data_IF_692718766626
#
_entry.id   IF_692718766626
#
_cell.length_a   1.000
_cell.length_b   1.000
_cell.length_c   1.000
_cell.angle_alpha   90.00
_cell.angle_beta   90.00
_cell.angle_gamma   90.00
#
_symmetry.space_group_name_H-M   'P 1'
#
loop_
_entity.id
_entity.type
_entity.pdbx_description
1 polymer ?
#
# COMPACT_ATOMS: atom_id res chain seq x y z
N UNK A 1 10.54 -0.83 -27.33
CA UNK A 1 9.98 -1.24 -26.62
C UNK A 1 8.49 -0.06 -25.54
N UNK A 2 7.51 -1.03 -26.19
CA UNK A 2 6.13 0.18 -25.50
C UNK A 2 6.61 1.10 -24.13
N UNK A 3 6.45 1.86 -24.00
CA UNK A 3 5.96 2.22 -22.59
C UNK A 3 4.82 2.63 -22.03
N UNK A 4 4.56 2.77 -20.63
CA UNK A 4 3.35 3.29 -20.25
C UNK A 4 3.46 4.78 -20.11
N UNK A 5 2.35 5.24 -20.64
CA UNK A 5 1.93 6.63 -20.72
C UNK A 5 0.71 7.33 -19.87
N UNK A 6 1.01 8.14 -19.24
CA UNK A 6 -0.14 8.88 -18.46
C UNK A 6 -0.37 10.76 -19.05
N UNK A 7 -1.56 10.90 -18.92
CA UNK A 7 -1.56 12.58 -18.60
C UNK A 7 -1.15 13.33 -17.67
N UNK A 8 -0.43 13.91 -17.91
CA UNK A 8 0.02 14.51 -16.17
C UNK A 8 -1.27 15.53 -15.79
N UNK A 9 -1.67 16.41 -16.36
CA UNK A 9 -2.74 16.90 -16.11
C UNK A 9 -4.14 16.65 -17.09
N UNK A 10 -5.29 17.45 -16.38
CA UNK A 10 -6.53 17.40 -17.54
C UNK A 10 -7.29 16.29 -17.35
N UNK A 11 -6.98 15.46 -16.43
CA UNK A 11 -7.90 13.80 -16.52
C UNK A 11 -8.20 13.56 -15.37
N UNK A 12 -9.70 13.27 -14.89
CA UNK A 12 -10.34 12.64 -13.49
C UNK A 12 -10.46 11.33 -14.08
N UNK A 13 -9.64 10.45 -15.08
CA UNK A 13 -9.73 8.99 -14.68
C UNK A 13 -8.45 8.27 -15.26
N UNK A 14 -8.91 7.04 -14.48
CA UNK A 14 -7.55 6.03 -15.35
C UNK A 14 -7.06 6.42 -17.03
N UNK A 15 -6.30 6.51 -17.40
CA UNK A 15 -6.09 7.20 -18.93
C UNK A 15 -4.14 6.20 -19.07
N UNK A 16 -4.25 5.82 -18.70
CA UNK A 16 -2.54 4.54 -19.06
C UNK A 16 -3.01 3.85 -20.46
N UNK A 17 -2.00 4.60 -21.19
CA UNK A 17 -1.82 3.32 -22.60
C UNK A 17 -0.57 3.24 -22.87
N UNK A 18 -0.04 2.24 -23.79
CA UNK A 18 0.96 1.98 -24.35
C UNK A 18 1.55 2.99 -25.58
N UNK A 19 2.40 3.57 -25.25
CA UNK A 19 2.98 4.17 -26.35
C UNK A 19 4.45 4.27 -26.97
N UNK A 20 4.90 4.45 -27.97
CA UNK A 20 6.42 4.72 -28.35
C UNK A 20 7.40 5.64 -27.30
N UNK A 21 6.54 6.91 -27.42
CA UNK A 21 6.62 8.25 -26.91
C UNK A 21 5.90 9.06 -26.26
N UNK A 22 6.21 9.62 -25.20
CA UNK A 22 5.08 10.72 -24.05
C UNK A 22 4.84 12.29 -25.45
N UNK A 23 3.39 12.77 -25.54
CA UNK A 23 3.08 13.44 -25.96
C UNK A 23 3.76 14.69 -24.90
N UNK A 24 3.31 16.47 -25.71
CA UNK A 24 3.28 17.46 -24.51
C UNK A 24 2.39 17.03 -23.50
N UNK A 25 2.73 17.35 -22.50
CA UNK A 25 1.49 17.58 -21.11
C UNK A 25 1.19 15.38 -20.94
N UNK A 26 2.13 14.83 -21.44
CA UNK A 26 2.22 13.13 -20.86
C UNK A 26 3.32 12.89 -20.24
N UNK A 27 3.64 11.88 -19.41
CA UNK A 27 5.08 11.38 -18.69
C UNK A 27 5.24 9.65 -19.17
N UNK A 28 6.34 9.28 -19.39
CA UNK A 28 6.40 7.60 -19.12
C UNK A 28 6.96 7.12 -18.07
N UNK A 29 6.12 6.53 -17.15
CA UNK A 29 5.83 5.84 -16.22
C UNK A 29 6.21 4.93 -15.84
N UNK A 30 6.97 4.19 -16.62
CA UNK A 30 7.35 2.91 -16.88
C UNK A 30 8.40 2.58 -15.32
N UNK A 31 8.88 2.90 -15.25
CA UNK A 31 10.34 2.73 -14.12
C UNK A 31 9.09 2.98 -12.94
N UNK A 32 9.07 4.59 -12.90
CA UNK A 32 8.02 4.62 -11.89
C UNK A 32 7.18 3.59 -11.09
N UNK A 33 5.90 3.00 -12.40
CA UNK A 33 5.69 1.81 -11.74
C UNK A 33 6.27 0.63 -11.32
N UNK A 34 7.11 0.39 -12.24
CA UNK A 34 8.37 -0.64 -11.68
C UNK A 34 8.94 -0.60 -10.81
N UNK A 35 9.10 0.60 -10.57
CA UNK A 35 9.77 0.81 -8.85
C UNK A 35 8.74 0.72 -7.48
N UNK A 36 7.56 1.65 -8.15
CA UNK A 36 6.67 1.55 -7.33
C UNK A 36 5.86 0.31 -6.64
N UNK A 37 5.89 -0.70 -7.42
CA UNK A 37 5.42 -2.22 -7.27
C UNK A 37 6.68 -2.73 -6.35
N UNK A 38 7.65 -2.29 -6.29
CA UNK A 38 9.01 -3.35 -5.84
C UNK A 38 8.74 -2.91 -4.52
N UNK A 39 8.70 -1.77 -4.00
CA UNK A 39 8.78 -0.79 -3.05
C UNK A 39 7.29 -1.05 -2.41
N UNK A 40 5.98 -1.23 -2.95
CA UNK A 40 5.20 -1.68 -2.56
C UNK A 40 5.08 -2.46 -1.52
N UNK A 41 5.77 -3.95 -2.23
CA UNK A 41 5.80 -5.21 -1.89
C UNK A 41 6.94 -5.44 -0.20
N UNK A 42 7.56 -4.11 -0.18
CA UNK A 42 8.25 -3.62 0.95
C UNK A 42 7.61 -2.70 2.25
N UNK A 43 7.20 -1.85 1.78
CA UNK A 43 6.62 -1.06 2.46
C UNK A 43 5.12 -0.94 2.25
N UNK A 44 4.18 -1.22 1.83
CA UNK A 44 2.94 -0.58 1.92
C UNK A 44 2.53 -0.93 3.19
N UNK A 45 2.75 -2.00 4.30
CA UNK A 45 2.36 -1.73 5.65
C UNK A 45 3.29 -1.73 6.16
N UNK A 46 3.27 -1.21 7.63
CA UNK A 46 4.21 -0.79 8.92
C UNK A 46 4.14 -2.18 9.84
N UNK A 47 5.38 -2.58 10.31
CA UNK A 47 6.48 -2.47 10.09
C UNK A 47 7.18 -3.00 8.40
N UNK A 48 7.91 -1.75 7.84
CA UNK A 48 8.55 -2.90 6.25
C UNK A 48 9.56 -3.45 6.68
N UNK A 49 9.90 -4.05 5.21
CA UNK A 49 10.89 -5.41 5.66
C UNK A 49 11.63 -5.22 4.33
N UNK A 50 12.66 -5.50 4.82
CA UNK A 50 13.76 -5.53 3.55
C UNK A 50 15.00 -6.47 4.34
N UNK A 51 15.73 -7.11 3.19
CA UNK A 51 16.53 -8.41 3.59
C UNK A 51 17.79 -7.42 4.57
N UNK A 52 17.93 -6.75 4.31
CA UNK A 52 19.22 -6.02 4.77
C UNK A 52 18.97 -4.63 4.84
N UNK A 53 20.38 -3.22 5.36
CA UNK A 53 20.07 -2.22 5.32
C UNK A 53 20.36 -1.51 4.27
N UNK A 54 20.94 -2.03 3.40
CA UNK A 54 21.80 -1.58 2.34
C UNK A 54 20.59 -1.29 1.14
N UNK A 55 19.80 -2.72 1.33
CA UNK A 55 18.63 -2.56 0.22
C UNK A 55 17.45 -1.95 0.94
N UNK A 56 17.51 -1.51 1.90
CA UNK A 56 16.67 -0.79 2.54
C UNK A 56 17.22 0.74 1.91
N UNK A 57 18.69 1.42 2.41
CA UNK A 57 18.77 2.78 1.77
C UNK A 57 18.37 2.95 0.45
N UNK A 58 18.88 2.15 0.01
CA UNK A 58 18.51 1.81 -1.99
C UNK A 58 17.23 2.38 -2.07
N UNK A 59 15.78 1.94 -1.69
CA UNK A 59 14.82 1.89 -1.65
C UNK A 59 14.40 3.32 -1.18
N UNK A 60 15.12 3.56 -0.04
CA UNK A 60 14.69 4.89 0.53
C UNK A 60 15.38 6.08 -0.17
N UNK A 61 16.30 5.92 -0.90
CA UNK A 61 17.03 6.90 -1.81
C UNK A 61 16.06 7.32 -3.03
N UNK A 62 15.98 5.92 -3.61
CA UNK A 62 15.21 5.93 -5.15
C UNK A 62 13.55 6.96 -4.51
N UNK A 63 12.77 6.42 -3.51
CA UNK A 63 11.30 6.30 -3.43
C UNK A 63 11.74 7.75 -3.01
N UNK A 64 12.59 8.45 -1.97
CA UNK A 64 12.71 10.09 -2.08
C UNK A 64 12.71 10.80 -3.57
N UNK A 65 13.20 10.41 -4.49
CA UNK A 65 13.54 10.39 -6.03
C UNK A 65 12.58 10.67 -6.71
N UNK A 66 11.86 9.56 -6.63
CA UNK A 66 10.34 9.17 -7.25
C UNK A 66 8.83 10.13 -6.76
N UNK A 67 9.49 10.52 -5.49
CA UNK A 67 8.11 11.29 -4.66
C UNK A 67 8.24 12.43 -5.25
N UNK A 68 9.98 13.24 -5.28
CA UNK A 68 9.99 14.51 -5.35
C UNK A 68 9.58 14.85 -7.18
N UNK A 69 9.75 13.85 -7.97
CA UNK A 69 8.86 13.94 -9.21
C UNK A 69 7.24 14.03 -9.21
N UNK A 70 7.34 12.65 -8.42
CA UNK A 70 5.35 12.76 -8.17
C UNK A 70 5.20 13.87 -7.90
N UNK A 71 5.64 14.86 -7.04
CA UNK A 71 4.96 16.01 -6.17
C UNK A 71 5.37 17.11 -6.92
N UNK A 72 5.97 17.34 -7.66
CA UNK A 72 6.17 18.17 -8.58
C UNK A 72 5.08 18.47 -9.52
N UNK A 73 4.54 16.85 -9.85
CA UNK A 73 3.56 17.10 -11.23
C UNK A 73 2.16 16.87 -10.19
N UNK A 74 2.09 16.44 -9.03
CA UNK A 74 0.93 16.94 -8.44
C UNK A 74 0.55 18.05 -7.68
N UNK A 75 1.65 18.96 -7.60
CA UNK A 75 1.21 20.27 -7.24
C UNK A 75 0.33 21.11 -8.27
N UNK A 76 0.34 20.95 -9.37
CA UNK A 76 -0.67 21.49 -10.64
C UNK A 76 -1.77 21.03 -9.76
N UNK A 77 -2.56 22.55 -9.89
CA UNK A 77 -4.12 22.26 -9.57
C UNK A 77 -5.20 20.94 -10.27
N UNK A 78 -4.74 21.21 -11.85
CA UNK A 78 -5.13 19.85 -12.79
C UNK A 78 -4.58 19.21 -12.87
N UNK A 79 -3.74 18.54 -12.08
CA UNK A 79 -3.26 17.52 -12.34
C UNK A 79 -3.83 16.01 -12.44
N UNK A 80 -3.34 15.23 -13.06
CA UNK A 80 -4.68 14.46 -13.84
C UNK A 80 -4.95 13.18 -12.33
N UNK A 81 -5.40 12.08 -12.21
CA UNK A 81 -6.27 11.26 -11.66
C UNK A 81 -4.37 10.38 -11.67
N UNK A 82 -4.52 9.53 -12.88
CA UNK A 82 -3.25 8.60 -12.11
C UNK A 82 -1.98 9.23 -11.50
N UNK A 83 -1.67 10.68 -12.03
CA UNK A 83 -0.67 11.65 -11.04
C UNK A 83 -0.89 11.62 -9.84
N UNK A 84 -1.68 11.62 -9.13
CA UNK A 84 -2.57 12.07 -7.87
C UNK A 84 -2.43 10.18 -7.08
N UNK A 85 -3.08 9.61 -7.60
CA UNK A 85 -2.75 8.09 -7.40
C UNK A 85 -1.71 7.67 -7.11
N UNK A 86 -0.38 7.59 -8.07
CA UNK A 86 0.62 7.78 -7.49
C UNK A 86 1.44 8.13 -6.80
N UNK A 87 1.54 9.55 -6.69
CA UNK A 87 1.52 10.76 -5.53
C UNK A 87 1.41 10.12 -3.99
N UNK A 88 -0.08 9.85 -4.37
CA UNK A 88 -0.35 9.68 -3.11
C UNK A 88 -0.01 8.31 -2.51
N UNK A 89 0.28 7.02 -3.40
CA UNK A 89 0.97 5.85 -2.79
C UNK A 89 2.21 5.92 -2.49
N UNK A 90 2.87 6.71 -3.40
CA UNK A 90 4.28 6.99 -3.20
C UNK A 90 4.15 7.53 -1.85
N UNK A 91 3.68 8.36 -1.21
CA UNK A 91 3.40 9.60 0.00
C UNK A 91 3.48 8.21 1.03
N UNK A 92 2.44 7.33 0.99
CA UNK A 92 2.04 6.75 1.89
C UNK A 92 3.31 5.55 2.28
N UNK A 93 3.90 5.18 1.35
CA UNK A 93 4.86 3.99 1.46
C UNK A 93 6.30 4.81 2.05
N UNK A 94 6.82 6.24 1.83
CA UNK A 94 7.55 7.29 2.31
C UNK A 94 7.18 7.41 3.64
N UNK A 95 6.15 7.55 4.08
CA UNK A 95 5.68 7.74 5.36
C UNK A 95 5.53 6.55 6.62
N UNK A 96 5.47 5.37 5.26
CA UNK A 96 6.25 3.49 6.27
C UNK A 96 7.62 3.45 6.41
N UNK A 97 8.39 4.08 6.13
CA UNK A 97 9.69 4.43 6.08
C UNK A 97 10.47 5.05 6.90
N UNK A 98 9.88 5.77 7.46
CA UNK A 98 9.95 6.93 8.37
C UNK A 98 10.72 7.81 7.68
N UNK A 99 10.60 8.38 6.63
CA UNK A 99 11.04 9.36 5.49
C UNK A 99 11.33 10.74 6.04
N UNK A 100 10.14 11.17 6.57
CA UNK A 100 9.48 12.54 6.83
C UNK A 100 8.15 12.95 6.92
N UNK A 101 7.96 13.72 7.75
CA UNK A 101 6.30 13.73 8.28
C UNK A 101 5.30 14.63 7.29
N UNK A 102 6.41 15.63 6.09
CA UNK A 102 6.19 15.75 5.01
C UNK A 102 5.04 14.86 4.14
N UNK A 103 5.29 13.81 4.24
CA UNK A 103 4.38 12.65 3.45
C UNK A 103 3.56 12.19 4.11
N UNK A 104 3.55 12.48 5.30
CA UNK A 104 1.69 12.27 5.90
C UNK A 104 1.06 12.86 5.30
N UNK A 105 1.50 14.58 5.22
CA UNK A 105 0.47 15.38 4.79
C UNK A 105 0.43 15.47 3.24
N UNK A 106 1.25 15.38 2.24
CA UNK A 106 1.25 14.78 1.04
C UNK A 106 0.21 13.60 0.73
N UNK A 107 0.44 12.94 1.22
CA UNK A 107 -0.59 12.26 1.11
C UNK A 107 -2.28 11.88 1.30
N UNK A 108 -2.45 13.15 2.49
CA UNK A 108 -3.68 13.58 2.93
C UNK A 108 -4.24 14.46 1.99
N UNK A 109 -3.39 14.91 1.63
CA UNK A 109 -3.64 16.13 0.34
C UNK A 109 -4.12 15.28 -1.26
N UNK A 110 -3.06 14.68 -1.11
CA UNK A 110 -3.40 14.02 -2.61
C UNK A 110 -4.82 12.95 -2.34
N UNK A 111 -5.02 12.40 -1.23
CA UNK A 111 -6.02 11.11 -1.33
C UNK A 111 -7.42 11.88 -1.22
N UNK A 112 -7.37 13.36 -0.55
CA UNK A 112 -8.43 14.14 -0.62
C UNK A 112 -8.89 15.26 -1.91
N UNK A 113 -7.95 15.68 -2.66
CA UNK A 113 -8.34 15.60 -4.04
C UNK A 113 -8.73 14.59 -5.09
N UNK A 114 -7.95 13.18 -4.84
CA UNK A 114 -8.44 12.02 -5.33
C UNK A 114 -9.99 11.69 -5.39
N UNK A 115 -10.48 11.81 -4.14
CA UNK A 115 -11.84 11.87 -3.29
C UNK A 115 -13.00 12.28 -3.79
N UNK A 116 -12.28 14.08 -4.04
CA UNK A 116 -13.26 14.89 -4.53
C UNK A 116 -13.51 14.40 -6.27
N UNK A 117 -12.84 13.83 -7.45
CA UNK A 117 -13.01 13.36 -8.50
C UNK A 117 -13.53 12.28 -7.87
N UNK A 118 -13.40 11.24 -7.46
CA UNK A 118 -14.67 10.00 -7.16
C UNK A 118 -14.28 9.74 -5.51
N UNK A 119 -15.35 9.87 -5.40
CA UNK A 119 -15.47 9.53 -3.76
C UNK A 119 -15.39 8.15 -3.23
N UNK A 120 -15.70 6.90 -4.02
CA UNK A 120 -16.04 5.50 -4.34
C UNK A 120 -15.11 4.64 -5.24
N UNK A 121 -14.20 5.59 -5.20
CA UNK A 121 -13.37 4.31 -5.98
C UNK A 121 -12.53 3.96 -5.04
N UNK A 122 -12.57 2.41 -5.36
CA UNK A 122 -12.19 1.44 -4.82
C UNK A 122 -10.70 1.24 -4.02
N UNK A 123 -9.99 1.77 -4.90
CA UNK A 123 -8.68 1.70 -4.75
C UNK A 123 -8.49 2.48 -3.58
N UNK A 124 -8.60 3.88 -3.81
CA UNK A 124 -8.51 5.21 -3.37
C UNK A 124 -8.72 4.98 -1.90
N UNK A 125 -9.76 4.70 -1.75
CA UNK A 125 -10.56 4.47 -0.19
C UNK A 125 -10.22 2.91 0.90
N UNK A 126 -9.40 2.10 -0.23
CA UNK A 126 -8.19 1.13 0.38
C UNK A 126 -6.97 1.67 1.14
N UNK A 127 -6.74 2.51 -0.05
CA UNK A 127 -5.48 3.42 0.46
C UNK A 127 -5.54 4.02 1.63
N UNK A 128 -6.28 4.81 1.65
CA UNK A 128 -6.63 6.08 2.39
C UNK A 128 -7.60 5.20 3.89
N UNK A 129 -7.96 4.21 4.24
CA UNK A 129 -8.68 3.83 5.02
C UNK A 129 -7.51 2.78 5.72
N UNK A 130 -6.48 2.17 4.98
CA UNK A 130 -5.28 2.08 5.90
C UNK A 130 -4.16 2.80 6.12
N UNK A 131 -4.19 3.94 5.14
CA UNK A 131 -3.04 4.82 5.71
C UNK A 131 -3.45 5.53 6.89
N UNK A 132 -4.58 5.63 6.83
CA UNK A 132 -5.60 6.27 8.32
C UNK A 132 -5.23 5.34 9.68
N UNK A 133 -5.63 4.18 9.01
CA UNK A 133 -5.40 2.90 10.16
C UNK A 133 -3.75 3.27 10.76
N UNK A 134 -3.07 2.89 9.83
CA UNK A 134 -1.44 2.33 10.39
C UNK A 134 -1.11 4.11 11.06
N UNK A 135 -1.84 4.89 10.83
CA UNK A 135 -1.77 6.05 10.87
C UNK A 135 -1.84 6.82 12.24
N UNK A 136 -2.83 6.11 12.71
CA UNK A 136 -3.56 6.68 14.31
C UNK A 136 -4.85 7.55 14.07
N UNK A 137 -5.34 7.15 13.03
CA UNK A 137 -6.71 7.92 12.28
C UNK A 137 -7.93 6.71 12.58
N UNK A 138 -7.89 5.71 13.16
CA UNK A 138 -8.17 4.34 13.16
C UNK A 138 -9.80 4.48 13.01
N UNK A 139 -10.52 5.71 13.53
CA UNK A 139 -12.13 5.90 13.71
C UNK A 139 -12.32 6.21 12.24
N UNK A 140 -11.20 6.91 11.81
CA UNK A 140 -11.77 7.51 10.30
C UNK A 140 -11.69 6.72 9.52
N UNK A 141 -10.35 5.78 9.39
CA UNK A 141 -10.19 4.51 8.57
C UNK A 141 -11.49 3.36 8.56
N UNK A 142 -12.09 3.47 9.15
CA UNK A 142 -13.91 2.72 8.72
C UNK A 142 -14.37 2.63 7.71
N UNK A 143 -14.92 3.64 7.66
CA UNK A 143 -15.53 4.66 6.51
C UNK A 143 -14.73 4.34 5.49
N UNK A 144 -13.70 4.48 4.87
CA UNK A 144 -13.04 3.75 3.84
C UNK A 144 -12.60 2.48 3.40
N UNK A 145 -12.30 2.22 4.29
CA UNK A 145 -11.96 0.82 4.29
C UNK A 145 -13.50 0.08 4.44
N UNK A 146 -14.43 0.02 4.67
CA UNK A 146 -16.33 -0.58 4.09
C UNK A 146 -16.09 -0.06 2.59
N UNK A 147 -16.09 0.71 2.57
CA UNK A 147 -16.23 1.11 1.01
C UNK A 147 -15.45 0.05 -0.15
N UNK A 148 -14.13 0.43 0.58
CA UNK A 148 -13.11 -0.71 -0.03
C UNK A 148 -14.00 -1.96 -0.09
N UNK A 149 -14.20 -2.81 1.06
CA UNK A 149 -15.15 -4.15 1.34
C UNK A 149 -15.81 -4.03 0.43
N UNK A 150 -16.99 -3.11 0.23
CA UNK A 150 -18.07 -3.23 -0.51
C UNK A 150 -17.96 -3.22 -2.16
N UNK A 151 -16.71 -2.70 -2.38
CA UNK A 151 -16.13 -2.67 -3.37
C UNK A 151 -15.67 -3.46 -4.37
N UNK A 152 -15.04 -4.87 -3.13
CA UNK A 152 -14.87 -5.99 -3.41
C UNK A 152 -13.18 -6.00 -3.34
N UNK A 153 -12.75 -4.85 -2.73
CA UNK A 153 -10.89 -4.71 -2.28
C UNK A 153 -10.76 -5.73 -1.52
N UNK A 154 -10.45 -7.44 -1.93
CA UNK A 154 -9.70 -8.20 -1.07
C UNK A 154 -8.96 -7.89 0.27
N UNK A 155 -7.70 -7.12 0.40
CA UNK A 155 -6.88 -6.42 0.95
C UNK A 155 -8.03 -5.93 2.28
N UNK A 156 -8.62 -5.25 1.96
CA UNK A 156 -9.52 -3.90 3.00
C UNK A 156 -9.67 -4.90 4.10
N UNK A 157 -10.29 -6.11 3.70
CA UNK A 157 -10.71 -6.80 5.23
C UNK A 157 -9.84 -7.05 6.09
N UNK A 158 -8.33 -6.99 5.48
CA UNK A 158 -7.17 -7.74 6.48
C UNK A 158 -6.68 -5.88 7.55
N UNK A 159 -6.86 -5.12 6.53
CA UNK A 159 -6.68 -3.63 6.93
C UNK A 159 -7.66 -3.79 7.74
N UNK A 160 -9.04 -3.39 7.76
CA UNK A 160 -10.65 -3.41 8.34
C UNK A 160 -10.05 -3.99 9.85
N UNK A 161 -9.64 -5.74 9.81
CA UNK A 161 -9.31 -6.67 10.75
C UNK A 161 -8.69 -5.76 11.68
N UNK A 162 -7.19 -5.60 11.34
CA UNK A 162 -6.09 -4.74 12.12
C UNK A 162 -6.34 -3.75 12.69
N UNK A 163 -7.58 -2.53 12.09
CA UNK A 163 -7.98 -1.40 12.48
C UNK A 163 -8.96 -1.83 13.61
N UNK A 164 -9.70 -2.59 14.00
CA UNK A 164 -10.60 -2.79 14.79
C UNK A 164 -9.49 -3.01 16.02
N UNK A 165 -8.48 -4.39 15.76
CA UNK A 165 -7.68 -4.70 16.78
C UNK A 165 -6.94 -3.10 17.34
N UNK A 166 -6.52 -2.36 16.34
CA UNK A 166 -5.95 -1.39 16.99
C UNK A 166 -6.95 -0.13 17.84
N UNK A 167 -8.21 -0.42 17.63
CA UNK A 167 -9.35 -0.06 18.46
C UNK A 167 -9.79 -0.97 19.69
N UNK A 168 -8.94 -1.70 20.27
CA UNK A 168 -9.37 -2.77 21.30
C UNK A 168 -10.80 -3.30 20.42
N UNK A 169 -11.40 -3.42 19.88
CA UNK A 169 -12.50 -4.12 18.94
C UNK A 169 -12.44 -5.53 18.20
N UNK A 170 -12.13 -6.25 19.47
CA UNK A 170 -11.57 -7.75 19.15
C UNK A 170 -12.78 -8.87 18.36
N UNK A 171 -13.93 -8.62 18.44
CA UNK A 171 -14.95 -9.08 18.23
C UNK A 171 -15.57 -8.52 17.21
N UNK A 172 -15.11 -7.04 16.24
CA UNK A 172 -15.03 -6.75 15.36
C UNK A 172 -14.39 -7.30 14.11
N UNK A 173 -13.03 -7.50 15.14
CA UNK A 173 -12.06 -8.05 14.44
C UNK A 173 -12.18 -9.37 13.57
N UNK A 174 -12.53 -10.07 14.98
CA UNK A 174 -12.71 -11.43 14.48
C UNK A 174 -13.74 -11.46 13.37
N UNK A 175 -15.19 -11.19 13.83
CA UNK A 175 -16.33 -10.92 12.43
C UNK A 175 -15.50 -10.37 11.23
N UNK A 176 -15.24 -9.58 11.26
CA UNK A 176 -14.54 -9.23 9.92
C UNK A 176 -14.01 -10.22 9.44
N UNK A 177 -12.72 -10.91 10.02
CA UNK A 177 -12.05 -12.06 9.13
C UNK A 177 -12.91 -12.87 8.99
N UNK A 178 -14.11 -13.68 9.77
CA UNK A 178 -15.40 -14.52 9.58
C UNK A 178 -15.79 -14.17 8.05
N UNK A 179 -16.25 -12.68 7.92
CA UNK A 179 -16.37 -12.04 6.49
C UNK A 179 -15.73 -12.59 5.63
N UNK A 180 -14.83 -12.15 5.61
CA UNK A 180 -13.26 -12.43 4.81
C UNK A 180 -13.29 -14.08 4.46
N UNK A 181 -13.21 -14.79 5.22
CA UNK A 181 -13.40 -16.44 5.05
C UNK A 181 -14.86 -16.81 3.91
N UNK A 182 -15.92 -16.12 4.77
CA UNK A 182 -16.72 -16.27 3.81
C UNK A 182 -17.14 -15.83 2.44
N UNK A 183 -16.07 -14.95 1.89
CA UNK A 183 -16.14 -13.94 0.77
C UNK A 183 -14.73 -14.78 0.02
N UNK A 184 -14.18 -15.11 0.48
CA UNK A 184 -13.09 -15.57 -0.38
C UNK A 184 -12.52 -16.77 0.39
N UNK A 185 -12.87 -18.08 -0.09
CA UNK A 185 -12.64 -19.40 1.07
C UNK A 185 -11.52 -20.04 0.63
N UNK A 186 -10.47 -19.86 -0.39
CA UNK A 186 -9.44 -19.89 -0.57
C UNK A 186 -8.35 -19.61 0.53
N UNK A 187 -8.87 -18.22 1.30
CA UNK A 187 -7.71 -17.42 2.48
C UNK A 187 -8.72 -17.94 3.68
N UNK A 188 -9.17 -19.05 3.62
CA UNK A 188 -9.92 -19.51 4.95
C UNK A 188 -8.70 -19.68 6.27
N UNK A 189 -7.89 -20.47 5.51
CA UNK A 189 -6.85 -20.82 6.58
C UNK A 189 -5.91 -19.66 7.07
N UNK A 190 -5.92 -18.70 6.54
CA UNK A 190 -5.27 -17.65 6.47
C UNK A 190 -6.23 -16.74 7.55
N UNK A 191 -7.58 -16.40 7.39
CA UNK A 191 -8.30 -16.19 8.40
C UNK A 191 -8.24 -16.88 9.68
N UNK A 192 -8.38 -18.44 9.45
CA UNK A 192 -8.42 -18.75 10.76
C UNK A 192 -7.40 -18.92 11.62
N UNK A 193 -6.00 -18.78 11.41
CA UNK A 193 -4.91 -18.58 11.47
C UNK A 193 -4.97 -17.47 12.68
N UNK A 194 -5.29 -16.14 12.28
CA UNK A 194 -5.55 -14.83 12.07
C UNK A 194 -6.28 -14.50 13.52
N UNK A 195 -7.64 -15.30 13.16
CA UNK A 195 -8.61 -15.31 14.51
C UNK A 195 -8.07 -16.31 15.47
N UNK A 196 -6.90 -16.97 15.24
CA UNK A 196 -6.73 -17.79 16.51
C UNK A 196 -5.87 -17.21 17.39
N UNK A 197 -4.94 -15.99 16.56
CA UNK A 197 -3.80 -15.37 17.28
C UNK A 197 -4.30 -14.05 18.32
N UNK A 198 -5.89 -13.69 17.71
CA UNK A 198 -6.20 -12.53 18.19
C UNK A 198 -6.85 -12.98 19.17
N UNK A 199 -7.37 -14.52 19.35
CA UNK A 199 -8.13 -15.05 20.70
C UNK A 199 -7.16 -15.24 21.73
N UNK A 200 -5.82 -15.99 21.12
CA UNK A 200 -5.32 -16.49 22.30
C UNK A 200 -4.30 -15.82 22.77
N UNK A 201 -3.59 -15.04 21.78
CA UNK A 201 -1.69 -14.88 21.88
C UNK A 201 -1.99 -12.76 22.34
N UNK A 202 -3.13 -12.66 21.87
CA UNK A 202 -2.84 -11.30 22.58
C UNK A 202 -2.38 -9.93 21.51
N UNK A 203 -1.78 -11.03 20.07
CA UNK A 203 -1.38 -10.54 19.43
C UNK A 203 -1.98 -9.56 18.11
N UNK A 204 -1.56 -8.48 18.13
CA UNK A 204 -2.61 -7.34 18.03
C UNK A 204 -2.21 -6.85 16.42
N UNK A 205 -1.35 -7.55 15.68
CA UNK A 205 -0.82 -6.93 14.34
C UNK A 205 -1.19 -7.86 12.99
N UNK A 206 -1.97 -7.80 12.48
CA UNK A 206 -2.63 -8.75 11.29
C UNK A 206 -0.97 -8.83 9.92
N UNK A 207 -0.29 -7.75 9.68
CA UNK A 207 0.41 -8.00 9.25
C UNK A 207 1.66 -8.47 9.40
N UNK A 208 1.74 -8.11 10.75
CA UNK A 208 3.01 -9.19 11.77
C UNK A 208 2.88 -10.75 11.89
N UNK A 209 1.92 -11.25 11.92
CA UNK A 209 0.92 -12.38 12.06
C UNK A 209 1.58 -12.89 10.71
N UNK A 210 0.97 -12.42 9.73
CA UNK A 210 1.10 -12.99 8.40
C UNK A 210 2.59 -13.22 8.12
N UNK A 211 3.73 -12.29 8.45
CA UNK A 211 4.63 -12.56 8.32
C UNK A 211 5.62 -13.02 8.61
N UNK A 212 5.08 -13.53 9.91
CA UNK A 212 5.64 -14.67 10.82
C UNK A 212 5.37 -16.14 10.43
N UNK A 213 4.33 -16.28 9.63
CA UNK A 213 3.98 -17.33 8.96
C UNK A 213 4.35 -17.99 7.44
N UNK A 214 5.78 -17.35 7.07
CA UNK A 214 6.01 -17.13 5.69
C UNK A 214 7.71 -18.05 6.25
N UNK A 215 8.06 -19.42 5.60
CA UNK A 215 8.83 -19.72 6.06
C UNK A 215 10.15 -19.09 5.53
N UNK A 216 11.62 -18.91 6.56
CA UNK A 216 12.36 -18.19 6.23
C UNK A 216 12.82 -19.18 4.48
N UNK A 217 13.51 -18.39 3.44
CA UNK A 217 14.06 -18.99 2.62
C UNK A 217 15.25 -19.59 3.13
N UNK A 218 15.09 -21.28 2.45
CA UNK A 218 16.03 -22.02 3.06
C UNK A 218 17.20 -21.83 3.03
N UNK A 219 18.14 -21.51 4.13
CA UNK A 219 19.37 -21.11 4.26
C UNK A 219 20.15 -22.89 3.63
N UNK A 220 20.51 -22.31 1.78
CA UNK A 220 21.47 -23.05 1.70
C UNK A 220 22.75 -23.68 2.48
N UNK A 221 23.07 -24.95 2.36
CA UNK A 221 24.06 -25.28 3.77
C UNK A 221 25.53 -24.91 3.07
N UNK A 222 26.39 -23.81 3.90
CA UNK A 222 27.29 -23.21 3.56
C UNK A 222 28.44 -24.79 2.87
N UNK A 223 28.75 -24.77 1.42
CA UNK A 223 29.38 -25.21 0.99
C UNK A 223 30.83 -25.01 1.64
N UNK A 224 31.24 -26.34 2.43
CA UNK A 224 32.67 -26.25 2.90
C UNK A 224 33.68 -25.86 1.79
N UNK A 225 34.93 -24.76 2.33
CA UNK A 225 35.86 -24.55 0.90
C UNK A 225 36.35 -25.85 0.71
N UNK A 226 36.53 -26.16 -0.39
CA UNK A 226 37.11 -27.33 -1.45
C UNK A 226 39.06 -26.66 -1.23
N UNK A 227 39.63 -27.07 -0.15
CA UNK A 227 41.36 -26.35 -0.27
C UNK A 227 42.21 -27.82 -1.40
N UNK A 228 42.66 -26.86 -2.19
CA UNK A 228 43.56 -27.04 -3.46
C UNK A 228 44.30 -28.44 -3.25
#
# INVERSE_FOLDING_TARGET
MNKLIIPVVDSNTRAMRYAALANSNEIDITEIDDFLQMVEGKARHYPPRFSDRQERRGFEAKLREVTRQLDTLAARPNASFDVLMRAFKASVMARNLDLGSVYTTNSLTYAQRILKINPDDPEVNFWFGFGLSEGGGQREAIAYLDKAMKAGVQEAYLSAANNYIALEQKKNATQTLANYKVKYPQEAEVADRLIQEIEKNGRWNVWQILQSSTPAPATEPATAPVTP
#
